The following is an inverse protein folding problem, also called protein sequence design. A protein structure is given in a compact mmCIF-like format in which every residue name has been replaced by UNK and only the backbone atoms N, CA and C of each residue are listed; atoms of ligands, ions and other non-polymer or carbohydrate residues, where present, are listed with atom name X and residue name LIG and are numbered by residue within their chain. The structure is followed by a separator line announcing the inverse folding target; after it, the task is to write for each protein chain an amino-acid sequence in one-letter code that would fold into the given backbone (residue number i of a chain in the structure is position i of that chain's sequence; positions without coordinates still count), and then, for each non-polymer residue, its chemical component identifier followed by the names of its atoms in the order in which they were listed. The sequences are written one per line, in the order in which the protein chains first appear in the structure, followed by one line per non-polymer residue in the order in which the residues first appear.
data_IF_321202355630
#
_entry.id   IF_321202355630
#
_cell.length_a   1.000
_cell.length_b   1.000
_cell.length_c   1.000
_cell.angle_alpha   90.00
_cell.angle_beta   90.00
_cell.angle_gamma   90.00
#
_symmetry.space_group_name_H-M   'P 1'
#
loop_
_entity.id
_entity.type
_entity.pdbx_description
1 polymer ?
#
# COMPACT_ATOMS: atom_id res chain seq x y z
N UNK A 1 -8.79 -31.96 -41.69
CA UNK A 1 -10.15 -31.09 -41.09
C UNK A 1 -8.91 -30.46 -40.18
N UNK A 2 -8.52 -29.21 -40.15
CA UNK A 2 -7.60 -28.15 -39.26
C UNK A 2 -9.25 -27.21 -39.14
N UNK A 3 -8.79 -27.52 -36.95
CA UNK A 3 -10.13 -26.43 -36.59
C UNK A 3 -8.81 -25.87 -35.27
N UNK A 4 -8.26 -25.16 -34.78
CA UNK A 4 -7.59 -23.85 -34.87
C UNK A 4 -7.80 -23.67 -33.21
N UNK A 5 -6.44 -23.30 -32.76
CA UNK A 5 -5.85 -22.76 -31.68
C UNK A 5 -6.40 -20.82 -31.31
N UNK A 6 -7.64 -21.04 -30.36
CA UNK A 6 -8.12 -19.48 -29.74
C UNK A 6 -6.37 -19.23 -29.19
N UNK A 7 -5.88 -18.09 -29.78
CA UNK A 7 -4.97 -17.03 -28.81
C UNK A 7 -5.93 -15.73 -28.47
N UNK A 8 -5.85 -15.95 -27.45
CA UNK A 8 -5.84 -14.49 -26.39
C UNK A 8 -4.29 -13.95 -26.49
N UNK A 9 -4.50 -13.00 -27.09
CA UNK A 9 -3.48 -11.80 -26.42
C UNK A 9 -4.35 -10.85 -25.90
N UNK A 10 -4.12 -10.58 -24.73
CA UNK A 10 -4.38 -9.35 -23.57
C UNK A 10 -3.21 -8.55 -23.70
N UNK A 11 -2.64 -8.12 -24.69
CA UNK A 11 -1.68 -6.66 -23.85
C UNK A 11 -2.05 -5.94 -23.14
N UNK A 12 -1.51 -5.59 -21.74
CA UNK A 12 -1.07 -4.74 -20.79
C UNK A 12 0.42 -4.59 -20.48
N UNK A 13 0.65 -3.93 -21.58
CA UNK A 13 2.16 -3.65 -21.15
C UNK A 13 2.33 -2.63 -19.59
N UNK A 14 2.59 -4.16 -19.32
CA UNK A 14 3.10 -3.96 -17.69
C UNK A 14 4.65 -2.61 -17.75
N UNK A 15 4.45 -1.51 -17.90
CA UNK A 15 5.99 -0.54 -17.56
C UNK A 15 6.40 -1.27 -16.17
N UNK A 16 7.10 -1.91 -16.18
CA UNK A 16 8.52 -2.51 -15.23
C UNK A 16 8.83 -0.96 -15.13
N UNK A 17 9.45 -0.27 -14.02
CA UNK A 17 10.44 0.77 -13.74
C UNK A 17 11.57 -0.18 -13.35
N UNK A 18 12.39 -0.19 -14.28
CA UNK A 18 13.67 -0.74 -14.28
C UNK A 18 14.64 0.09 -14.07
N UNK A 19 15.23 0.13 -12.35
CA UNK A 19 15.75 1.22 -11.77
C UNK A 19 17.58 0.21 -12.33
N UNK A 20 18.17 1.00 -13.31
CA UNK A 20 19.78 0.60 -13.92
C UNK A 20 20.45 1.33 -12.79
N UNK A 21 21.52 1.42 -12.36
CA UNK A 21 22.42 2.38 -12.03
C UNK A 21 23.00 2.74 -13.46
N UNK A 22 23.61 3.83 -13.23
CA UNK A 22 24.11 4.77 -14.47
C UNK A 22 25.82 4.65 -14.31
N UNK A 23 26.69 3.77 -14.60
CA UNK A 23 28.09 4.22 -14.81
C UNK A 23 28.21 5.50 -15.85
N UNK A 24 29.14 6.76 -15.66
CA UNK A 24 29.20 7.52 -16.08
C UNK A 24 31.18 6.98 -16.55
N UNK A 25 31.31 7.04 -17.92
CA UNK A 25 32.68 7.45 -18.65
C UNK A 25 32.48 8.53 -19.56
N UNK A 26 33.43 9.28 -19.40
CA UNK A 26 33.65 11.06 -19.69
C UNK A 26 34.18 10.75 -21.59
N UNK A 27 33.77 11.21 -22.10
CA UNK A 27 34.18 12.28 -23.03
C UNK A 27 33.62 13.69 -23.91
N UNK A 28 34.21 14.89 -24.02
CA UNK A 28 34.17 15.82 -24.84
C UNK A 28 32.96 16.79 -24.71
N UNK A 29 32.84 18.05 -24.84
CA UNK A 29 34.22 19.21 -24.59
C UNK A 29 32.60 19.97 -24.86
N UNK A 30 33.05 21.27 -23.73
CA UNK A 30 33.10 22.68 -23.52
C UNK A 30 31.56 23.13 -23.91
N UNK A 31 31.49 24.38 -22.71
CA UNK A 31 31.07 25.56 -22.89
C UNK A 31 30.61 26.60 -21.52
N UNK A 32 31.25 27.37 -20.93
CA UNK A 32 31.35 27.83 -19.46
C UNK A 32 29.86 28.42 -19.25
N UNK A 33 29.89 28.19 -17.68
CA UNK A 33 29.77 29.49 -16.57
C UNK A 33 29.26 29.02 -15.20
N UNK A 34 30.48 29.16 -14.58
CA UNK A 34 31.06 29.49 -13.13
C UNK A 34 29.89 29.45 -12.63
N UNK A 35 29.87 28.72 -11.41
CA UNK A 35 30.14 29.01 -9.92
C UNK A 35 30.10 27.78 -9.07
N UNK A 36 31.29 27.55 -8.06
CA UNK A 36 31.84 26.75 -7.25
C UNK A 36 30.86 26.59 -6.31
N UNK A 37 29.89 25.30 -5.29
CA UNK A 37 30.24 25.73 -4.13
C UNK A 37 29.72 23.68 -3.94
N UNK A 38 30.43 23.40 -3.43
CA UNK A 38 30.80 22.08 -2.36
C UNK A 38 29.76 21.43 -2.69
N UNK A 39 29.98 19.80 -2.85
CA UNK A 39 29.79 18.76 -2.49
C UNK A 39 30.62 17.84 -1.11
N UNK A 40 29.60 18.16 -0.40
CA UNK A 40 30.15 17.57 0.97
C UNK A 40 28.95 16.24 1.31
N UNK A 41 28.99 15.31 1.60
CA UNK A 41 28.00 14.48 1.91
C UNK A 41 27.34 14.74 2.76
N UNK A 42 25.81 13.48 3.23
CA UNK A 42 25.29 13.35 4.13
C UNK A 42 24.07 12.63 3.21
N UNK A 43 24.76 11.34 3.13
CA UNK A 43 23.28 10.11 3.13
C UNK A 43 23.38 9.91 4.05
N UNK A 44 22.56 10.22 5.48
CA UNK A 44 21.84 10.22 6.13
C UNK A 44 21.21 11.33 6.89
N UNK A 45 19.94 11.50 7.09
CA UNK A 45 18.83 12.00 7.04
C UNK A 45 18.18 13.30 7.11
N UNK A 46 16.67 12.44 6.11
CA UNK A 46 15.52 13.57 5.98
C UNK A 46 14.62 12.81 5.94
N UNK A 47 13.98 12.31 6.63
CA UNK A 47 12.66 11.90 6.96
C UNK A 47 11.87 13.38 6.70
N UNK A 48 11.52 14.14 5.63
CA UNK A 48 10.51 14.77 5.94
C UNK A 48 9.64 14.81 7.12
N UNK A 49 9.55 15.97 7.72
CA UNK A 49 8.23 15.09 9.06
C UNK A 49 6.98 15.68 8.21
N UNK A 50 6.37 14.70 7.33
CA UNK A 50 4.97 14.55 7.31
C UNK A 50 3.62 14.29 8.04
N UNK A 51 4.11 14.00 9.30
CA UNK A 51 3.56 13.85 10.82
C UNK A 51 2.85 15.13 10.80
N UNK A 52 1.72 15.14 10.54
CA UNK A 52 0.67 16.14 10.78
C UNK A 52 0.48 17.38 10.08
N UNK A 53 0.34 17.10 8.71
CA UNK A 53 0.30 18.53 8.08
C UNK A 53 -1.14 18.98 7.61
N UNK A 54 -2.02 17.62 8.31
CA UNK A 54 -2.99 18.15 8.44
C UNK A 54 -3.43 19.07 9.82
N UNK A 55 -2.72 19.10 10.78
CA UNK A 55 -3.13 19.47 11.86
C UNK A 55 -2.58 20.69 11.64
N UNK A 56 -1.29 21.40 11.10
CA UNK A 56 -1.27 22.78 10.62
C UNK A 56 -2.18 23.82 10.21
N UNK A 57 -2.96 23.20 9.31
CA UNK A 57 -4.37 24.00 8.59
C UNK A 57 -5.30 23.58 10.21
N UNK A 58 -5.16 22.99 11.28
CA UNK A 58 -6.00 23.18 12.51
C UNK A 58 -6.07 24.32 12.93
N UNK A 59 -4.83 25.26 13.04
CA UNK A 59 -4.02 26.15 14.36
C UNK A 59 -4.78 27.43 13.32
N UNK A 60 -5.33 27.65 12.11
CA UNK A 60 -5.33 28.63 11.29
C UNK A 60 -6.61 29.10 11.51
N UNK A 61 -7.48 28.33 11.69
CA UNK A 61 -8.98 28.52 11.81
C UNK A 61 -9.61 28.81 12.95
N UNK A 62 -8.54 29.20 14.32
CA UNK A 62 -8.57 29.93 15.39
C UNK A 62 -8.45 31.43 15.20
N UNK A 63 -8.46 32.08 13.94
CA UNK A 63 -8.61 33.45 13.89
C UNK A 63 -10.00 33.87 13.39
N UNK A 64 -10.84 32.95 13.22
CA UNK A 64 -12.37 33.47 12.43
C UNK A 64 -13.24 33.56 13.43
N UNK A 65 -14.06 34.70 13.95
CA UNK A 65 -15.53 34.82 14.35
C UNK A 65 -16.29 33.90 14.30
N UNK A 66 -16.97 33.18 15.84
CA UNK A 66 -17.53 32.33 15.20
C UNK A 66 -19.09 33.01 14.73
N UNK A 67 -19.77 33.10 13.78
CA UNK A 67 -20.78 33.56 12.92
C UNK A 67 -21.92 32.27 13.02
N UNK A 68 -21.74 31.17 13.72
CA UNK A 68 -22.51 30.27 13.97
C UNK A 68 -22.37 29.36 15.35
N UNK A 69 -23.77 28.29 15.45
CA UNK A 69 -24.13 27.74 16.82
C UNK A 69 -22.87 26.64 17.80
N UNK A 70 -22.19 26.24 16.53
CA UNK A 70 -21.01 25.21 16.93
C UNK A 70 -19.59 25.91 16.88
N UNK A 71 -18.80 25.73 18.05
CA UNK A 71 -17.28 25.72 17.70
C UNK A 71 -16.66 25.30 16.02
N UNK A 72 -15.37 25.68 15.52
CA UNK A 72 -15.09 25.55 14.26
C UNK A 72 -14.50 24.03 14.27
N UNK A 73 -14.26 23.29 15.35
CA UNK A 73 -13.75 22.05 14.85
C UNK A 73 -14.55 21.00 14.78
N UNK A 74 -15.76 21.32 15.51
CA UNK A 74 -17.20 20.65 14.98
C UNK A 74 -17.36 20.35 13.15
N UNK A 75 -17.58 21.68 12.51
CA UNK A 75 -17.72 21.70 11.18
C UNK A 75 -16.33 21.17 10.22
N UNK A 76 -14.82 21.45 10.77
CA UNK A 76 -14.14 20.66 10.49
C UNK A 76 -14.08 19.48 10.19
N UNK A 77 -14.74 18.72 11.37
CA UNK A 77 -15.09 17.22 11.37
C UNK A 77 -15.61 16.27 9.98
N UNK A 78 -15.93 17.61 9.51
CA UNK A 78 -17.26 17.24 8.31
C UNK A 78 -16.62 18.15 6.68
N UNK A 79 -15.43 18.94 6.94
CA UNK A 79 -14.40 19.19 5.87
C UNK A 79 -13.98 18.28 5.03
N UNK A 80 -14.33 17.88 4.04
CA UNK A 80 -13.70 16.72 3.08
C UNK A 80 -12.55 17.32 2.61
N UNK A 81 -11.84 18.38 2.03
CA UNK A 81 -10.82 18.50 2.47
C UNK A 81 -9.65 18.18 3.55
N UNK A 82 -10.17 18.77 4.52
CA UNK A 82 -9.39 18.25 5.94
C UNK A 82 -9.59 16.98 6.08
N UNK A 83 -10.50 16.02 5.69
CA UNK A 83 -10.47 14.57 5.92
C UNK A 83 -9.27 14.15 5.00
N UNK A 84 -9.64 15.04 3.53
CA UNK A 84 -8.69 13.86 2.87
C UNK A 84 -7.08 14.56 2.86
N UNK A 85 -7.04 15.31 3.72
CA UNK A 85 -5.75 15.17 3.84
C UNK A 85 -4.90 14.50 5.36
N UNK A 86 -5.83 14.67 6.02
CA UNK A 86 -5.81 13.69 6.71
C UNK A 86 -5.92 12.04 6.90
N UNK A 87 -6.81 11.66 6.13
CA UNK A 87 -6.68 10.54 4.86
C UNK A 87 -5.06 10.01 4.46
N UNK A 88 -4.97 11.31 3.34
CA UNK A 88 -3.61 10.84 2.93
C UNK A 88 -2.71 10.86 3.78
N UNK A 89 -2.08 11.72 4.73
CA UNK A 89 -1.42 11.88 5.81
C UNK A 89 -1.21 9.79 6.41
N UNK A 90 -2.06 9.68 6.67
CA UNK A 90 -2.63 8.28 7.49
C UNK A 90 -1.96 7.22 6.14
N UNK A 91 -2.15 7.69 4.85
CA UNK A 91 -2.14 7.02 4.20
C UNK A 91 -0.34 6.57 3.68
N UNK A 92 0.05 7.41 3.67
CA UNK A 92 1.48 7.83 3.18
C UNK A 92 2.46 7.01 4.26
N UNK A 93 1.76 6.96 5.33
CA UNK A 93 2.57 6.43 6.70
C UNK A 93 2.35 5.14 7.12
N UNK A 94 0.93 4.55 6.09
CA UNK A 94 0.85 3.22 5.55
C UNK A 94 1.76 2.31 4.69
N UNK A 95 2.23 3.46 3.40
CA UNK A 95 2.71 2.72 2.16
C UNK A 95 3.78 2.96 1.69
N UNK A 96 4.29 4.27 2.78
CA UNK A 96 5.57 4.95 2.70
C UNK A 96 5.77 5.86 1.37
N UNK A 97 5.42 4.95 0.13
CA UNK A 97 6.36 6.23 -0.92
C UNK A 97 5.41 6.59 -2.26
N UNK A 98 4.23 5.91 -2.04
CA UNK A 98 2.96 6.12 -2.98
C UNK A 98 2.53 7.69 -2.50
N UNK A 99 2.83 8.53 -3.16
CA UNK A 99 2.41 10.00 -3.22
C UNK A 99 0.63 10.08 -3.78
N UNK A 100 -0.22 10.23 -2.61
CA UNK A 100 -1.46 10.35 -2.80
C UNK A 100 -2.39 11.66 -3.21
N UNK A 101 -1.06 12.63 -2.62
CA UNK A 101 -1.10 13.84 -2.46
C UNK A 101 -1.75 14.40 -3.87
N UNK A 102 -1.61 14.37 -4.49
CA UNK A 102 -2.21 14.46 -5.73
C UNK A 102 -3.82 14.51 -5.94
N UNK A 103 -4.77 13.56 -5.35
CA UNK A 103 -5.70 13.41 -5.38
C UNK A 103 -6.22 14.21 -3.47
N UNK A 104 -5.64 14.77 -3.16
CA UNK A 104 -6.46 15.36 -2.03
C UNK A 104 -7.18 16.66 -1.95
N UNK A 105 -6.79 17.20 -3.53
CA UNK A 105 -7.78 18.48 -3.92
C UNK A 105 -8.88 17.45 -4.55
N UNK A 106 -8.75 16.54 -4.46
CA UNK A 106 -10.47 15.54 -5.46
C UNK A 106 -10.66 14.52 -4.24
N UNK A 107 -11.24 14.89 -2.61
CA UNK A 107 -11.78 14.12 -1.68
C UNK A 107 -12.48 12.97 -1.99
N UNK A 108 -13.53 12.70 -3.12
CA UNK A 108 -13.72 11.88 -3.55
C UNK A 108 -13.06 10.42 -3.82
N UNK A 109 -12.58 10.84 -5.28
CA UNK A 109 -11.69 10.28 -5.88
C UNK A 109 -10.12 9.44 -4.85
N UNK A 110 -9.94 10.37 -3.68
CA UNK A 110 -9.43 10.06 -2.52
C UNK A 110 -9.43 8.65 -1.89
N UNK A 111 -11.11 9.09 -1.28
CA UNK A 111 -12.03 7.95 -0.59
C UNK A 111 -12.05 6.82 -1.38
N UNK A 112 -12.12 6.67 -2.49
CA UNK A 112 -12.11 5.38 -3.64
C UNK A 112 -10.80 4.82 -3.71
N UNK A 113 -9.66 5.83 -4.03
CA UNK A 113 -8.58 5.30 -4.09
C UNK A 113 -7.87 4.56 -2.64
N UNK A 114 -8.54 5.28 -1.12
CA UNK A 114 -8.28 4.32 -0.28
C UNK A 114 -8.73 2.97 0.06
N UNK A 115 -10.72 3.69 -0.43
CA UNK A 115 -11.43 1.97 -0.02
C UNK A 115 -11.02 1.37 -0.65
N UNK A 116 -10.48 1.46 -2.45
CA UNK A 116 -10.37 0.05 -3.21
C UNK A 116 -8.84 -0.38 -2.57
N UNK A 117 -8.00 -0.26 -1.74
CA UNK A 117 -6.48 -0.61 -1.21
C UNK A 117 -6.43 -0.83 0.11
N UNK A 118 -6.96 0.06 0.98
CA UNK A 118 -7.14 -0.74 2.55
C UNK A 118 -7.15 -2.10 2.44
N UNK A 119 -6.03 -2.60 3.65
CA UNK A 119 -6.20 -4.25 3.44
C UNK A 119 -7.47 -4.48 4.94
N UNK A 120 -8.59 -4.59 4.74
CA UNK A 120 -9.90 -4.56 5.29
C UNK A 120 -10.34 -5.59 4.94
N UNK A 121 -11.33 -6.70 6.05
CA UNK A 121 -12.23 -7.77 5.46
C UNK A 121 -13.34 -7.58 4.32
N UNK A 122 -13.69 -8.45 3.74
CA UNK A 122 -15.06 -8.26 3.01
C UNK A 122 -16.27 -6.95 3.53
N UNK A 123 -16.41 -7.68 4.71
CA UNK A 123 -17.64 -6.98 5.61
C UNK A 123 -17.47 -5.25 5.67
N UNK A 124 -15.97 -4.94 5.01
CA UNK A 124 -15.83 -3.38 5.87
C UNK A 124 -15.79 -2.99 4.53
N UNK A 125 -15.16 -3.60 3.64
CA UNK A 125 -15.20 -3.16 2.09
C UNK A 125 -17.10 -2.85 1.87
N UNK A 126 -17.40 -3.98 2.15
CA UNK A 126 -18.66 -3.74 1.63
C UNK A 126 -19.64 -2.38 2.81
N UNK A 127 -19.30 -1.88 3.39
CA UNK A 127 -19.96 -0.84 4.38
C UNK A 127 -18.93 0.28 3.90
N UNK A 128 -17.89 0.08 3.76
CA UNK A 128 -17.43 1.60 2.84
C UNK A 128 -17.78 2.02 1.14
N UNK A 129 -18.26 0.88 0.60
CA UNK A 129 -18.83 1.41 -0.45
C UNK A 129 -20.15 1.52 -0.57
N UNK A 130 -21.25 0.98 0.41
CA UNK A 130 -22.06 1.27 0.77
C UNK A 130 -22.46 2.73 1.41
N UNK A 131 -21.61 3.13 2.26
CA UNK A 131 -21.15 4.66 2.84
C UNK A 131 -21.72 5.63 1.71
N UNK A 132 -23.37 6.49 1.99
CA UNK A 132 -23.34 8.05 1.10
C UNK A 132 -22.62 9.06 1.16
N UNK A 133 -21.86 9.66 0.52
CA UNK A 133 -20.98 11.05 0.83
C UNK A 133 -19.78 10.78 1.15
N UNK A 134 -18.86 11.09 0.41
CA UNK A 134 -17.14 11.71 0.60
C UNK A 134 -16.53 11.37 2.43
N UNK A 135 -17.30 12.48 3.08
CA UNK A 135 -16.90 12.75 4.45
C UNK A 135 -17.40 11.48 5.51
N UNK A 136 -18.23 11.14 5.39
CA UNK A 136 -18.65 9.75 6.29
C UNK A 136 -17.44 8.72 5.46
N UNK A 137 -17.65 8.44 4.47
CA UNK A 137 -16.32 7.63 3.92
C UNK A 137 -14.89 7.70 4.57
N UNK A 138 -14.31 8.68 4.30
CA UNK A 138 -13.23 9.48 4.73
C UNK A 138 -12.85 9.22 6.15
N UNK A 139 -14.27 9.53 7.17
CA UNK A 139 -14.01 9.56 8.27
C UNK A 139 -14.05 7.80 8.50
N UNK A 140 -14.93 7.13 8.08
CA UNK A 140 -14.39 5.81 8.26
C UNK A 140 -13.41 5.40 7.87
N UNK A 141 -12.69 5.40 6.53
CA UNK A 141 -11.34 5.12 6.48
C UNK A 141 -9.78 5.74 7.55
N UNK A 142 -10.29 7.13 7.96
CA UNK A 142 -9.36 7.43 8.51
C UNK A 142 -9.59 6.50 10.28
N UNK A 143 -10.37 6.01 10.78
CA UNK A 143 -10.62 5.54 11.75
C UNK A 143 -10.28 4.05 11.47
N UNK A 144 -10.41 3.36 10.46
CA UNK A 144 -9.90 2.01 10.20
C UNK A 144 -7.84 1.89 9.96
N UNK A 145 -7.61 3.14 9.57
CA UNK A 145 -5.89 3.45 9.34
C UNK A 145 -5.16 4.15 10.59
N UNK A 146 -6.19 4.11 11.84
CA UNK A 146 -5.74 4.72 12.99
C UNK A 146 -6.14 3.44 13.63
N UNK A 147 -6.88 2.69 13.61
CA UNK A 147 -7.14 1.62 14.17
C UNK A 147 -6.18 0.05 14.20
N UNK A 148 -5.99 0.27 12.61
CA UNK A 148 -4.75 -0.40 12.12
C UNK A 148 -3.60 -0.71 12.68
N UNK A 149 -3.39 -1.49 13.52
CA UNK A 149 -2.16 -1.91 14.33
C UNK A 149 -1.43 -3.14 13.88
N UNK A 150 -2.35 -4.40 13.82
CA UNK A 150 -2.24 -5.71 13.71
C UNK A 150 -2.87 -6.22 12.93
N UNK A 151 -2.13 -7.47 11.87
CA UNK A 151 -2.94 -8.02 11.44
C UNK A 151 -2.99 -9.57 11.70
N UNK A 152 -4.03 -10.28 11.88
CA UNK A 152 -4.26 -11.75 12.53
C UNK A 152 -4.93 -12.43 12.14
N UNK A 153 -4.71 -13.72 12.01
CA UNK A 153 -5.64 -14.35 11.27
C UNK A 153 -6.85 -14.76 11.32
N UNK A 154 -7.86 -14.45 10.60
CA UNK A 154 -9.59 -14.36 10.74
C UNK A 154 -10.09 -15.71 11.56
N UNK A 155 -9.38 -16.59 11.26
CA UNK A 155 -10.25 -17.91 12.28
C UNK A 155 -9.37 -18.04 13.65
N UNK A 156 -8.63 -18.41 13.88
CA UNK A 156 -7.89 -17.69 15.42
C UNK A 156 -6.99 -16.55 15.69
N UNK A 157 -6.93 -15.35 15.03
CA UNK A 157 -6.91 -14.46 15.93
C UNK A 157 -5.21 -14.44 16.40
N UNK A 158 -4.88 -15.32 15.87
CA UNK A 158 -3.30 -15.25 15.86
C UNK A 158 -2.43 -14.19 15.59
N UNK A 159 -1.39 -13.35 15.89
CA UNK A 159 -0.58 -12.43 15.14
C UNK A 159 -0.50 -12.69 13.91
N UNK A 160 -0.05 -12.32 12.67
CA UNK A 160 0.57 -12.52 11.78
C UNK A 160 0.98 -10.96 11.05
N UNK A 161 1.32 -10.04 11.50
CA UNK A 161 2.26 -9.04 11.03
C UNK A 161 1.90 -7.86 11.65
N UNK A 162 2.78 -6.99 11.82
CA UNK A 162 2.09 -5.41 12.43
C UNK A 162 2.42 -4.92 11.10
N UNK A 163 1.47 -3.24 11.46
CA UNK A 163 1.13 -2.46 9.92
C UNK A 163 2.34 -2.23 9.32
N UNK A 164 3.52 -1.49 10.37
CA UNK A 164 4.73 -1.77 9.91
C UNK A 164 5.55 -2.55 8.82
N UNK A 165 4.73 -3.69 9.00
CA UNK A 165 5.58 -4.84 8.20
C UNK A 165 5.05 -4.86 6.93
N UNK A 166 3.89 -3.91 6.76
CA UNK A 166 3.42 -3.98 5.16
C UNK A 166 4.62 -3.40 3.95
N UNK A 167 4.31 -4.22 3.16
CA UNK A 167 5.30 -3.72 1.77
C UNK A 167 4.70 -3.55 0.60
N UNK A 168 4.76 -2.40 -0.45
CA UNK A 168 4.07 -2.09 -1.30
C UNK A 168 5.12 -2.41 -2.61
N UNK A 169 4.75 -3.79 -3.66
CA UNK A 169 5.42 -4.35 -3.99
C UNK A 169 4.74 -3.90 -5.77
N UNK A 170 3.45 -2.94 -6.10
CA UNK A 170 3.11 -2.83 -6.91
C UNK A 170 2.69 -1.06 -6.80
N UNK A 171 2.62 -0.80 -8.14
CA UNK A 171 1.42 0.75 -8.60
C UNK A 171 0.68 0.82 -7.95
N UNK A 172 0.16 0.19 -7.48
CA UNK A 172 -1.34 0.02 -6.68
C UNK A 172 -1.91 -0.28 -5.71
N UNK A 173 -0.25 -0.31 -4.69
CA UNK A 173 -0.37 -0.03 -3.59
C UNK A 173 -0.63 -1.21 -2.91
N UNK A 174 -0.60 -1.69 -1.38
CA UNK A 174 0.29 -3.04 -1.07
C UNK A 174 -0.86 -4.37 -0.66
N UNK A 175 -1.88 -3.99 -1.53
CA UNK A 175 -2.66 -4.96 -2.08
C UNK A 175 -3.03 -5.11 -3.23
N UNK A 176 -2.79 -6.43 -4.18
CA UNK A 176 -3.07 -6.76 -5.66
C UNK A 176 -3.68 -7.57 -5.61
N UNK A 177 -4.63 -7.72 -6.51
CA UNK A 177 -5.65 -8.73 -7.18
C UNK A 177 -4.72 -9.52 -8.21
N UNK A 178 -4.56 -10.95 -7.78
CA UNK A 178 -4.05 -11.43 -8.66
C UNK A 178 -4.78 -12.90 -9.11
N UNK A 179 -4.87 -13.78 -10.13
CA UNK A 179 -5.44 -15.02 -10.72
C UNK A 179 -4.36 -16.40 -10.82
N UNK A 180 -4.94 -17.48 -10.13
CA UNK A 180 -4.19 -19.00 -10.56
C UNK A 180 -4.51 -19.47 -11.62
N UNK A 181 -3.62 -20.08 -11.61
CA UNK A 181 -3.69 -21.01 -13.25
C UNK A 181 -5.07 -21.52 -13.24
N UNK A 182 -6.00 -22.32 -12.08
CA UNK A 182 -7.61 -22.31 -11.90
C UNK A 182 -8.74 -21.45 -12.23
N UNK A 183 -7.89 -20.06 -12.62
CA UNK A 183 -8.71 -18.92 -12.36
C UNK A 183 -9.69 -18.33 -11.23
N UNK A 184 -8.84 -18.55 -10.09
CA UNK A 184 -9.70 -18.48 -8.62
C UNK A 184 -8.51 -16.71 -8.22
N UNK A 185 -9.33 -15.78 -7.89
CA UNK A 185 -9.18 -14.46 -7.87
C UNK A 185 -8.69 -14.51 -6.38
N UNK A 186 -7.26 -13.99 -6.54
CA UNK A 186 -6.76 -13.61 -4.44
C UNK A 186 -5.97 -11.99 -4.93
N UNK A 187 -7.10 -11.45 -3.60
CA UNK A 187 -6.25 -10.40 -3.02
C UNK A 187 -5.17 -10.61 -2.27
N UNK A 188 -3.85 -10.33 -2.40
CA UNK A 188 -2.75 -10.60 -1.99
C UNK A 188 -2.14 -9.49 -1.02
N UNK A 189 -2.04 -9.34 0.15
CA UNK A 189 -1.45 -7.62 0.72
C UNK A 189 -0.05 -8.50 0.69
N UNK A 190 1.10 -7.64 0.47
CA UNK A 190 2.05 -7.56 0.66
C UNK A 190 3.00 -7.21 2.05
N UNK A 191 3.73 -8.05 2.63
CA UNK A 191 4.44 -7.94 4.10
C UNK A 191 6.05 -8.49 4.06
N UNK A 192 6.33 -7.76 4.92
CA UNK A 192 8.02 -7.61 4.69
C UNK A 192 8.59 -8.91 5.59
N UNK A 193 7.68 -8.89 6.83
CA UNK A 193 7.56 -9.82 7.53
C UNK A 193 6.20 -10.37 8.16
N UNK A 194 6.32 -11.63 8.74
CA UNK A 194 4.89 -12.32 9.53
C UNK A 194 5.68 -13.06 10.57
N UNK A 195 4.78 -13.72 11.31
CA UNK A 195 5.13 -14.37 12.69
C UNK A 195 3.79 -15.26 12.40
N UNK A 196 3.99 -16.75 13.06
CA UNK A 196 2.86 -17.32 13.45
C UNK A 196 2.78 -18.28 11.74
N UNK A 197 3.88 -18.13 10.80
CA UNK A 197 3.16 -18.74 10.04
C UNK A 197 3.93 -19.97 9.43
N UNK A 198 3.50 -21.05 8.76
CA UNK A 198 4.58 -22.12 8.70
C UNK A 198 4.84 -22.89 6.74
N UNK A 199 5.77 -22.57 6.59
CA UNK A 199 5.99 -23.18 5.02
C UNK A 199 5.46 -24.72 4.78
N UNK A 200 4.98 -25.41 3.75
CA UNK A 200 4.70 -26.25 2.88
C UNK A 200 5.04 -26.09 1.63
N UNK A 201 5.91 -27.33 1.60
CA UNK A 201 6.21 -27.97 0.24
C UNK A 201 7.75 -27.40 -0.05
N UNK A 202 8.05 -27.49 -1.56
CA UNK A 202 9.37 -27.08 -1.54
C UNK A 202 8.72 -25.79 -2.46
N UNK A 203 10.00 -24.47 -2.89
CA UNK A 203 9.53 -23.32 -3.61
C UNK A 203 9.48 -23.74 -5.07
N UNK A 204 8.73 -22.80 -5.57
CA UNK A 204 8.27 -22.75 -6.85
C UNK A 204 8.15 -21.89 -8.20
N UNK A 205 8.65 -21.68 -8.73
CA UNK A 205 8.72 -20.49 -9.88
C UNK A 205 7.91 -20.15 -10.83
N UNK A 206 7.17 -21.74 -11.49
CA UNK A 206 5.80 -21.52 -12.07
C UNK A 206 4.75 -20.98 -11.49
N UNK A 207 4.17 -19.96 -12.37
CA UNK A 207 3.28 -19.22 -12.20
C UNK A 207 3.30 -17.95 -11.03
N UNK A 208 4.40 -18.09 -10.83
CA UNK A 208 4.84 -16.57 -9.73
C UNK A 208 4.15 -15.47 -10.37
N UNK A 209 3.50 -14.93 -9.27
CA UNK A 209 2.97 -12.95 -9.51
C UNK A 209 3.74 -12.12 -9.73
N UNK A 210 5.06 -12.49 -8.73
CA UNK A 210 6.21 -11.59 -9.00
C UNK A 210 7.33 -11.99 -9.55
N UNK A 211 7.62 -11.94 -11.05
CA UNK A 211 8.78 -11.81 -11.69
C UNK A 211 10.18 -11.83 -11.28
N UNK A 212 11.33 -13.05 -11.10
CA UNK A 212 12.18 -13.48 -10.14
C UNK A 212 12.38 -13.99 -9.04
N UNK A 213 11.06 -14.17 -8.55
CA UNK A 213 10.46 -15.00 -7.42
C UNK A 213 9.93 -16.00 -7.38
N UNK A 214 10.82 -17.13 -6.54
CA UNK A 214 10.00 -18.16 -6.21
C UNK A 214 8.93 -18.22 -4.95
N UNK A 215 7.83 -18.60 -4.97
CA UNK A 215 6.78 -19.17 -4.17
C UNK A 215 6.52 -20.20 -3.28
N UNK A 216 6.32 -20.15 -1.95
CA UNK A 216 6.31 -21.38 -0.75
C UNK A 216 5.00 -21.23 -0.58
N UNK A 217 4.23 -22.31 -0.37
CA UNK A 217 2.85 -22.30 0.53
C UNK A 217 3.15 -21.43 2.02
N UNK A 218 2.49 -21.20 2.05
CA UNK A 218 2.42 -20.44 4.10
C UNK A 218 0.93 -20.41 4.52
N UNK A 219 1.08 -21.26 5.96
CA UNK A 219 -0.50 -21.67 6.55
C UNK A 219 -0.22 -21.42 8.03
N UNK A 220 -1.37 -20.83 9.07
CA UNK A 220 -1.47 -20.11 10.21
C UNK A 220 -0.60 -21.61 10.80
N UNK A 221 -0.03 -21.29 11.57
CA UNK A 221 1.10 -22.30 12.42
C UNK A 221 -0.20 -22.82 14.13
N UNK A 222 -1.53 -21.64 14.08
CA UNK A 222 -2.02 -22.30 15.05
C UNK A 222 -3.24 -23.08 14.36
N UNK A 223 -3.85 -22.31 13.55
CA UNK A 223 -5.22 -23.53 12.59
C UNK A 223 -5.15 -23.88 11.43
N UNK A 224 -3.38 -23.75 11.16
CA UNK A 224 -3.59 -24.41 9.79
C UNK A 224 -4.45 -24.13 8.39
N UNK A 225 -4.97 -23.06 8.85
CA UNK A 225 -5.19 -22.14 7.86
C UNK A 225 -4.50 -21.90 6.61
N UNK A 226 -4.68 -21.68 5.12
CA UNK A 226 -4.13 -21.36 4.23
C UNK A 226 -4.05 -19.84 4.35
N UNK A 227 -2.85 -19.04 4.62
CA UNK A 227 -2.89 -17.88 4.60
C UNK A 227 -2.52 -16.96 3.52
N UNK A 228 -1.42 -18.03 2.54
CA UNK A 228 -1.03 -17.56 1.52
C UNK A 228 0.74 -18.45 0.75
N UNK A 229 1.12 -17.02 0.54
CA UNK A 229 2.75 -17.32 0.16
C UNK A 229 3.81 -16.76 0.11
N UNK A 230 4.90 -17.32 0.81
CA UNK A 230 6.60 -16.89 0.73
C UNK A 230 6.81 -16.63 -0.26
N UNK A 231 7.48 -15.48 -0.77
CA UNK A 231 8.27 -15.13 -2.14
C UNK A 231 9.64 -15.26 -1.58
N UNK A 232 10.85 -16.09 -2.50
CA UNK A 232 12.13 -15.34 -2.04
C UNK A 232 12.68 -15.44 -3.77
N UNK A 233 13.58 -14.41 -3.85
CA UNK A 233 14.65 -14.03 -4.73
C UNK A 233 15.11 -14.94 -5.41
N UNK A 234 15.15 -15.64 -6.95
CA UNK A 234 15.40 -16.05 -7.46
C UNK A 234 16.60 -15.88 -7.86
N UNK A 235 16.65 -14.27 -8.71
CA UNK A 235 17.55 -13.45 -9.89
C UNK A 235 18.36 -12.39 -8.78
N UNK A 236 19.42 -12.40 -9.23
CA UNK A 236 20.81 -11.69 -8.49
C UNK A 236 20.19 -10.10 -8.28
N UNK A 237 20.38 -9.46 -7.62
CA UNK A 237 19.94 -7.69 -7.59
C UNK A 237 18.86 -7.28 -7.25
N UNK A 238 17.38 -8.42 -7.24
CA UNK A 238 16.28 -8.11 -6.84
C UNK A 238 16.43 -7.93 -5.26
N UNK A 239 15.52 -6.53 -4.79
CA UNK A 239 15.12 -6.27 -3.56
C UNK A 239 13.56 -6.35 -3.26
N UNK A 240 13.12 -6.51 -2.09
CA UNK A 240 13.66 -7.09 -1.35
C UNK A 240 14.31 -8.74 -1.07
N UNK A 241 14.97 -9.35 -0.98
CA UNK A 241 15.66 -10.72 -0.92
C UNK A 241 14.16 -11.77 -0.65
N UNK A 242 13.30 -11.19 -0.01
CA UNK A 242 12.02 -11.94 0.87
C UNK A 242 11.33 -11.15 0.75
N UNK A 243 9.70 -11.66 0.66
CA UNK A 243 8.89 -11.39 1.19
C UNK A 243 7.66 -11.94 1.25
N UNK A 244 6.25 -11.46 1.80
CA UNK A 244 5.01 -12.29 2.16
C UNK A 244 4.27 -11.86 1.14
N UNK A 245 3.16 -12.72 0.23
CA UNK A 245 2.26 -12.33 0.09
C UNK A 245 0.48 -13.34 0.61
N UNK A 246 0.37 -12.31 1.59
CA UNK A 246 -0.78 -12.86 2.38
C UNK A 246 -2.41 -12.77 1.82
N UNK A 247 -3.25 -13.61 1.50
CA UNK A 247 -4.56 -13.29 1.31
C UNK A 247 -5.52 -12.53 2.22
N UNK A 248 -5.62 -11.48 1.61
CA UNK A 248 -6.54 -10.32 2.77
C UNK A 248 -8.01 -11.24 3.42
N UNK A 249 -8.32 -11.83 2.39
CA UNK A 249 -9.63 -12.75 3.15
C UNK A 249 -9.58 -13.51 4.60
N UNK A 250 -8.55 -13.96 4.55
CA UNK A 250 -7.68 -14.54 5.53
C UNK A 250 -7.27 -13.96 6.83
N UNK A 251 -7.14 -12.53 6.48
CA UNK A 251 -6.38 -11.28 8.08
C UNK A 251 -7.80 -10.75 8.64
N UNK A 252 -7.90 -10.63 9.74
CA UNK A 252 -8.72 -9.49 10.40
C UNK A 252 -7.79 -8.79 11.13
N UNK A 253 -8.23 -7.45 11.21
CA UNK A 253 -8.02 -6.46 12.27
C UNK A 253 -8.68 -6.87 13.17
N UNK A 254 -8.20 -6.20 14.16
CA UNK A 254 -8.74 -6.44 16.23
C UNK A 254 -9.08 -4.63 16.07
N UNK A 255 -10.09 -3.82 15.74
CA UNK A 255 -10.66 -2.64 16.07
C UNK A 255 -10.82 -3.08 17.46
N UNK A 256 -9.86 -2.14 18.68
CA UNK A 256 -10.03 -2.02 19.84
C UNK A 256 -11.18 -1.59 20.01
#
# INVERSE_FOLDING_TARGET
MKTHEWSSKSGGSKTVVEIRPTNADKEGSLSSCTQEDDCSSDHIGRRRDYRRRWALDASKSLSMGQCSAWPHWVYRMHDAYYLARHAADLWQQLVGFESVYNLVRRPEMLAYHIASRIPVQDSIRQELLEIHGVTYRLRKEIHLLESMNNLNCKWCFALIANRSDILVMSGEGPVDTFVNPHGIVHETLTLFRTEGLNLVGDPETLHSWFPGYSWTLAYCRVCNAHMGWHYKAVEEGLQPKSFWGIRRSQLAQLSK
#
